data_IF_059031920372
#
_entry.id   IF_059031920372
#
_cell.length_a   1.000
_cell.length_b   1.000
_cell.length_c   1.000
_cell.angle_alpha   90.00
_cell.angle_beta   90.00
_cell.angle_gamma   90.00
#
_symmetry.space_group_name_H-M   'P 1'
#
loop_
_entity.id
_entity.type
_entity.pdbx_description
1 polymer ?
#
# COMPACT_ATOMS: atom_id res chain seq x y z
N UNK A 1 7.01 5.51 14.59
CA UNK A 1 7.14 6.89 15.45
C UNK A 1 6.38 7.60 15.43
N UNK A 2 6.08 8.81 16.03
CA UNK A 2 5.56 10.17 15.99
C UNK A 2 6.03 10.92 15.53
N UNK A 3 7.03 11.64 15.06
CA UNK A 3 7.96 12.46 14.70
C UNK A 3 9.40 11.86 14.39
N UNK A 4 10.00 12.40 13.49
CA UNK A 4 11.17 12.60 12.60
C UNK A 4 12.05 14.08 13.35
N UNK A 5 13.13 13.19 14.05
CA UNK A 5 14.16 13.73 15.11
C UNK A 5 15.56 13.49 14.43
N UNK A 6 15.75 14.73 13.72
CA UNK A 6 17.06 14.71 13.09
C UNK A 6 18.28 13.96 13.72
N UNK A 7 18.34 14.17 15.26
CA UNK A 7 19.53 13.61 16.06
C UNK A 7 19.63 12.05 15.79
N UNK A 8 18.81 11.53 16.14
CA UNK A 8 18.51 10.27 15.59
C UNK A 8 18.69 9.49 14.48
N UNK A 9 19.04 10.33 13.58
CA UNK A 9 19.21 10.08 11.70
C UNK A 9 20.73 11.21 11.52
N UNK A 10 21.44 10.92 12.16
CA UNK A 10 22.87 10.77 11.85
C UNK A 10 23.09 12.65 11.87
N UNK A 11 22.20 13.57 11.81
CA UNK A 11 21.50 14.57 11.85
C UNK A 11 21.41 15.15 10.17
N UNK A 12 20.96 14.32 9.54
CA UNK A 12 20.56 14.14 8.20
C UNK A 12 19.14 14.90 8.40
N UNK A 13 18.92 15.79 7.33
CA UNK A 13 17.75 16.73 7.20
C UNK A 13 16.52 15.55 6.70
N UNK A 14 15.35 15.69 6.37
CA UNK A 14 14.64 14.86 5.47
C UNK A 14 14.98 15.57 4.13
N UNK A 15 14.81 14.65 3.65
CA UNK A 15 15.05 14.76 1.69
C UNK A 15 13.89 15.33 1.13
N UNK A 16 12.62 14.32 1.63
CA UNK A 16 11.26 15.14 1.02
C UNK A 16 10.21 15.17 2.55
N UNK A 17 9.41 15.88 1.72
CA UNK A 17 8.55 17.18 3.00
C UNK A 17 7.11 16.90 2.16
N UNK A 18 6.45 16.34 2.80
CA UNK A 18 4.63 16.52 2.84
C UNK A 18 4.32 17.36 3.79
N UNK A 19 3.70 18.47 3.52
CA UNK A 19 2.76 19.20 4.43
C UNK A 19 1.48 19.13 3.82
N UNK A 20 0.39 18.89 5.01
CA UNK A 20 -0.78 18.99 4.63
C UNK A 20 -1.59 20.39 5.61
N UNK A 21 -2.83 21.05 4.57
CA UNK A 21 -2.75 21.85 5.27
C UNK A 21 -4.60 21.71 6.14
N UNK A 22 -4.02 22.14 7.34
CA UNK A 22 -5.39 22.12 7.96
C UNK A 22 -6.34 23.07 8.28
N UNK A 23 -7.70 23.53 8.45
CA UNK A 23 -8.46 24.98 8.63
C UNK A 23 -7.77 25.61 10.06
N UNK A 24 -7.36 26.50 9.53
CA UNK A 24 -6.69 27.60 10.59
C UNK A 24 -4.93 27.62 10.29
N UNK A 25 -4.75 26.82 9.71
CA UNK A 25 -3.20 27.42 9.21
C UNK A 25 -2.90 28.29 8.90
N UNK A 26 -1.92 29.33 9.75
CA UNK A 26 -2.01 31.07 9.20
C UNK A 26 -0.86 31.14 7.50
N UNK A 27 -0.74 31.74 7.22
CA UNK A 27 0.06 32.09 6.53
C UNK A 27 1.28 32.51 6.41
N UNK A 28 1.78 33.19 7.47
CA UNK A 28 3.16 33.29 8.31
C UNK A 28 3.61 32.54 8.52
N UNK A 29 2.81 31.21 9.12
CA UNK A 29 3.44 29.68 9.71
C UNK A 29 3.98 28.61 8.68
N UNK A 30 3.33 28.95 7.63
CA UNK A 30 3.60 28.52 6.12
C UNK A 30 4.77 28.46 5.97
N UNK A 31 4.89 30.01 5.79
CA UNK A 31 5.62 30.47 4.85
C UNK A 31 7.61 30.51 5.71
N UNK A 32 7.18 30.31 7.33
CA UNK A 32 8.23 30.40 8.03
C UNK A 32 8.99 28.55 7.91
N UNK A 33 7.31 27.87 7.61
CA UNK A 33 8.42 26.25 7.55
C UNK A 33 9.02 25.88 6.48
N UNK A 34 8.50 26.73 4.96
CA UNK A 34 8.96 26.58 3.79
C UNK A 34 10.78 27.24 3.70
N UNK A 35 10.81 27.75 4.41
CA UNK A 35 11.99 28.78 4.57
C UNK A 35 12.85 27.83 5.85
N UNK A 36 12.42 27.34 6.64
CA UNK A 36 12.91 26.15 7.42
C UNK A 36 13.52 25.18 6.64
N UNK A 37 12.51 24.60 5.45
CA UNK A 37 13.02 23.84 4.80
C UNK A 37 14.15 23.89 3.68
N UNK A 38 14.03 24.99 3.31
CA UNK A 38 14.57 25.13 1.99
C UNK A 38 16.44 25.61 2.79
N UNK A 39 16.17 26.04 4.37
CA UNK A 39 17.85 26.48 4.65
C UNK A 39 18.04 24.94 5.27
N UNK A 40 17.78 24.02 5.37
CA UNK A 40 18.02 22.89 5.74
C UNK A 40 18.21 21.25 4.64
N UNK A 41 17.72 22.23 3.52
CA UNK A 41 18.45 21.20 2.42
C UNK A 41 17.63 20.11 1.90
N UNK A 42 16.73 20.79 2.39
CA UNK A 42 15.16 19.33 1.83
C UNK A 42 15.44 19.40 0.50
N UNK A 43 15.73 18.46 -0.58
CA UNK A 43 15.52 18.24 -1.97
C UNK A 43 14.00 18.47 -2.01
N UNK A 44 12.78 18.04 -1.80
CA UNK A 44 11.44 18.32 -2.23
C UNK A 44 10.38 18.40 -1.49
N UNK A 45 9.66 19.25 -1.53
CA UNK A 45 8.87 19.97 -0.71
C UNK A 45 7.37 20.01 -1.63
N UNK A 46 6.28 19.42 -0.82
CA UNK A 46 5.09 19.21 -1.42
C UNK A 46 3.75 19.78 -0.33
N UNK A 47 3.06 20.33 -0.80
CA UNK A 47 2.12 20.82 0.20
C UNK A 47 0.57 21.01 -0.48
N UNK A 48 -0.14 19.85 0.23
CA UNK A 48 -0.95 19.66 0.13
C UNK A 48 -2.83 20.62 0.48
N UNK A 49 -3.31 21.01 0.18
CA UNK A 49 -4.83 21.22 0.33
C UNK A 49 -5.86 20.59 -0.10
N UNK A 50 -6.24 19.51 1.12
CA UNK A 50 -7.36 18.83 0.98
C UNK A 50 -9.16 19.87 0.59
N UNK A 51 -8.73 21.04 1.25
CA UNK A 51 -10.48 21.83 1.00
C UNK A 51 -10.44 21.90 -0.97
N UNK A 52 -9.06 22.50 -1.14
CA UNK A 52 -9.45 22.80 -2.74
C UNK A 52 -8.85 22.01 -3.83
N UNK A 53 -8.11 20.87 -3.09
CA UNK A 53 -7.50 19.65 -3.60
C UNK A 53 -6.58 20.19 -4.68
N UNK A 54 -6.16 21.09 -3.85
CA UNK A 54 -4.44 21.57 -4.51
C UNK A 54 -3.22 20.74 -3.95
N UNK A 55 -2.44 20.43 -5.08
CA UNK A 55 -0.76 20.10 -4.93
C UNK A 55 -0.18 21.30 -5.04
N UNK A 56 0.97 21.36 -4.24
CA UNK A 56 2.14 22.67 -4.80
C UNK A 56 3.25 22.13 -4.38
N UNK A 57 4.42 22.34 -5.52
CA UNK A 57 5.64 21.26 -5.11
C UNK A 57 6.65 22.09 -5.20
N UNK A 58 7.82 22.27 -4.71
CA UNK A 58 8.94 23.03 -4.92
C UNK A 58 10.22 21.77 -5.16
N UNK A 59 10.75 21.84 -6.12
CA UNK A 59 12.26 21.11 -6.16
C UNK A 59 13.31 22.17 -6.00
N UNK A 60 14.49 21.60 -5.23
CA UNK A 60 15.69 21.95 -4.90
C UNK A 60 16.60 22.33 -6.02
N UNK A 61 16.57 23.46 -6.66
CA UNK A 61 18.08 23.81 -7.24
C UNK A 61 19.02 24.88 -6.50
N UNK A 62 20.40 24.32 -6.63
CA UNK A 62 21.25 24.50 -5.78
C UNK A 62 20.73 25.28 -3.67
N UNK A 63 21.36 26.30 -3.58
CA UNK A 63 20.52 26.76 -2.26
C UNK A 63 18.97 26.96 -2.16
N UNK A 64 18.13 26.67 -3.13
CA UNK A 64 16.78 27.20 -2.78
C UNK A 64 15.55 26.23 -3.67
N UNK A 65 14.18 26.35 -3.40
CA UNK A 65 13.24 25.90 -3.37
C UNK A 65 12.77 26.14 -4.97
N UNK A 66 12.49 25.77 -5.81
CA UNK A 66 11.97 26.04 -6.95
C UNK A 66 10.80 25.60 -7.38
N UNK A 67 9.46 26.88 -7.25
CA UNK A 67 8.46 26.34 -7.88
C UNK A 67 8.05 25.28 -9.20
N UNK A 68 7.62 24.18 -9.04
CA UNK A 68 7.14 23.09 -10.26
C UNK A 68 5.82 23.90 -10.56
N UNK A 69 5.97 23.86 -12.25
CA UNK A 69 4.53 24.58 -12.93
C UNK A 69 3.71 23.62 -13.06
N UNK A 70 3.69 22.89 -12.85
CA UNK A 70 2.67 21.89 -12.70
C UNK A 70 3.02 20.14 -12.25
N UNK A 71 2.44 19.87 -11.24
CA UNK A 71 2.23 18.45 -10.72
C UNK A 71 1.06 17.42 -11.28
N UNK A 72 0.31 17.70 -12.48
CA UNK A 72 -0.28 16.50 -13.42
C UNK A 72 1.26 16.12 -14.01
N UNK A 73 1.05 14.65 -13.69
CA UNK A 73 1.67 13.64 -14.32
C UNK A 73 3.41 13.64 -13.55
N UNK A 74 3.24 14.86 -12.44
CA UNK A 74 4.96 14.89 -12.03
C UNK A 74 5.73 13.77 -10.84
N UNK A 75 6.67 13.83 -11.74
CA UNK A 75 7.36 12.31 -11.06
C UNK A 75 8.27 12.73 -9.81
N UNK A 76 8.53 12.65 -8.82
CA UNK A 76 9.37 12.62 -7.62
C UNK A 76 10.84 11.95 -8.02
N UNK A 77 11.48 12.75 -8.00
CA UNK A 77 12.56 12.38 -8.46
C UNK A 77 13.84 11.41 -7.04
N UNK A 78 13.19 11.49 -5.77
CA UNK A 78 13.75 10.67 -5.22
C UNK A 78 12.93 9.65 -4.19
N UNK A 79 11.67 9.65 -4.51
CA UNK A 79 10.70 8.56 -4.48
C UNK A 79 10.36 7.98 -6.04
N UNK A 80 10.48 8.59 -6.71
CA UNK A 80 9.60 7.95 -7.86
C UNK A 80 7.89 7.87 -7.65
N UNK A 81 7.63 8.07 -7.45
CA UNK A 81 6.08 8.39 -7.15
C UNK A 81 5.35 9.32 -8.23
N UNK A 82 4.69 9.35 -8.64
CA UNK A 82 3.57 9.58 -10.02
C UNK A 82 2.77 10.73 -9.36
N UNK A 83 2.13 12.17 -9.18
CA UNK A 83 1.10 12.62 -8.63
C UNK A 83 -0.05 12.62 -10.23
N UNK A 84 -1.22 12.26 -10.05
CA UNK A 84 -2.22 13.14 -10.55
C UNK A 84 -3.17 13.80 -10.12
N UNK A 85 -3.35 14.75 -11.01
CA UNK A 85 -4.96 15.68 -10.12
C UNK A 85 -5.87 15.93 -11.34
N UNK A 86 -5.92 15.30 -12.19
CA UNK A 86 -6.83 15.66 -13.33
C UNK A 86 -8.21 15.46 -13.28
N UNK A 87 -8.07 13.88 -12.11
CA UNK A 87 -9.48 13.35 -12.25
C UNK A 87 -10.41 14.64 -10.85
N UNK A 88 -10.17 14.99 -10.29
CA UNK A 88 -11.05 16.22 -9.23
C UNK A 88 -10.32 15.59 -8.04
N UNK A 89 -9.69 14.56 -7.91
CA UNK A 89 -8.99 14.09 -6.79
C UNK A 89 -7.52 13.83 -6.24
N UNK A 90 -6.50 13.94 -5.99
CA UNK A 90 -5.24 13.85 -5.46
C UNK A 90 -5.00 12.32 -5.69
N UNK A 91 -4.68 11.68 -7.26
CA UNK A 91 -3.96 10.45 -7.06
C UNK A 91 -2.46 10.37 -6.85
N UNK A 92 -2.06 9.35 -5.98
CA UNK A 92 -0.67 8.99 -6.09
C UNK A 92 -0.14 7.42 -6.78
N UNK A 93 0.38 7.65 -7.54
CA UNK A 93 1.05 6.01 -7.97
C UNK A 93 2.49 5.85 -7.97
N UNK A 94 2.55 4.25 -7.06
CA UNK A 94 3.57 4.47 -6.85
C UNK A 94 5.01 3.93 -8.13
N UNK A 95 6.14 3.60 -7.87
CA UNK A 95 6.78 3.19 -8.82
C UNK A 95 6.88 2.24 -9.93
N UNK A 96 6.08 1.27 -9.39
CA UNK A 96 5.47 0.30 -10.00
C UNK A 96 4.35 0.45 -10.95
N UNK A 97 3.92 1.93 -10.73
CA UNK A 97 2.86 1.99 -11.63
C UNK A 97 1.63 1.55 -10.84
N UNK A 98 1.13 1.42 -9.88
CA UNK A 98 0.12 1.04 -9.05
C UNK A 98 -0.33 1.94 -8.05
N UNK A 99 -1.99 2.48 -8.26
CA UNK A 99 -2.34 3.47 -7.32
C UNK A 99 -2.06 3.45 -5.97
N UNK A 100 -1.65 4.33 -5.07
CA UNK A 100 -1.37 4.56 -3.66
C UNK A 100 -3.02 4.34 -3.22
N UNK A 101 -3.25 3.39 -2.30
CA UNK A 101 -4.45 3.00 -2.13
C UNK A 101 -4.73 3.65 -0.62
N UNK A 102 -5.95 4.52 0.00
CA UNK A 102 -6.42 4.68 1.00
C UNK A 102 -6.37 3.96 2.35
N UNK A 103 -6.16 4.22 3.41
CA UNK A 103 -6.12 3.46 4.64
C UNK A 103 -7.93 2.55 4.47
N UNK A 104 -8.50 3.05 4.04
CA UNK A 104 -10.06 2.46 4.30
C UNK A 104 -9.97 1.22 2.88
N UNK A 105 -9.50 1.78 1.64
CA UNK A 105 -9.49 0.49 0.52
C UNK A 105 -8.62 -0.04 0.82
N UNK A 106 -7.49 -0.20 1.49
CA UNK A 106 -6.26 -0.84 1.94
C UNK A 106 -7.30 -1.99 3.14
N UNK A 107 -7.86 -1.57 4.22
CA UNK A 107 -8.69 -2.46 5.32
C UNK A 107 -9.22 -3.29 4.51
N UNK A 108 -10.37 -2.77 3.38
CA UNK A 108 -11.55 -3.93 2.02
C UNK A 108 -10.63 -5.09 1.53
N UNK A 109 -9.06 -4.33 1.16
CA UNK A 109 -8.71 -5.29 0.30
C UNK A 109 -8.28 -5.85 1.07
N UNK A 110 -7.70 -5.52 2.50
CA UNK A 110 -7.19 -6.94 3.21
C UNK A 110 -8.27 -7.72 3.95
N UNK A 111 -9.55 -7.53 4.69
CA UNK A 111 -11.19 -8.48 4.63
C UNK A 111 -11.37 -9.05 3.54
N UNK A 112 -11.00 -8.73 2.16
CA UNK A 112 -11.62 -9.74 1.12
C UNK A 112 -10.63 -11.00 0.98
N UNK A 113 -9.56 -9.92 1.01
CA UNK A 113 -8.23 -11.16 0.75
C UNK A 113 -8.27 -12.30 2.20
N UNK A 114 -8.56 -12.09 3.23
CA UNK A 114 -8.90 -12.72 4.60
C UNK A 114 -9.73 -13.70 3.98
N UNK A 115 -10.65 -13.48 3.67
CA UNK A 115 -12.06 -14.16 3.49
C UNK A 115 -11.98 -15.32 2.55
N UNK A 116 -11.11 -15.03 1.94
CA UNK A 116 -11.00 -15.73 0.17
C UNK A 116 -10.26 -16.41 0.79
N UNK A 117 -9.40 -16.76 1.29
CA UNK A 117 -8.39 -17.94 1.85
C UNK A 117 -8.77 -18.27 3.29
N UNK A 118 -9.97 -18.19 3.65
CA UNK A 118 -10.45 -19.06 4.97
C UNK A 118 -11.83 -19.89 3.93
N UNK A 119 -12.61 -19.18 2.81
CA UNK A 119 -13.23 -20.12 2.35
C UNK A 119 -12.28 -21.39 1.15
N UNK A 120 -10.71 -20.61 0.96
CA UNK A 120 -10.16 -21.83 0.06
C UNK A 120 -9.35 -22.65 1.29
N UNK A 121 -9.56 -22.33 2.27
CA UNK A 121 -8.85 -23.24 3.38
C UNK A 121 -10.71 -24.71 3.64
N UNK A 122 -11.48 -24.20 4.35
CA UNK A 122 -12.62 -24.38 4.07
C UNK A 122 -12.93 -26.09 2.99
N UNK A 123 -12.70 -25.23 2.04
CA UNK A 123 -13.00 -25.98 0.63
C UNK A 123 -12.10 -27.45 0.59
N UNK A 124 -10.30 -26.80 0.81
CA UNK A 124 -9.80 -27.70 1.03
C UNK A 124 -9.83 -28.97 1.37
N UNK A 125 -10.21 -28.13 2.97
CA UNK A 125 -10.46 -29.45 4.67
C UNK A 125 -11.19 -30.31 3.91
N UNK A 126 -12.72 -29.64 3.04
CA UNK A 126 -13.40 -30.53 2.93
C UNK A 126 -13.61 -31.72 1.80
N UNK A 127 -12.44 -31.41 0.73
CA UNK A 127 -11.97 -32.06 0.15
C UNK A 127 -11.12 -33.02 0.53
N UNK A 128 -10.18 -33.08 1.56
CA UNK A 128 -9.54 -34.12 2.09
C UNK A 128 -10.47 -34.72 2.90
N UNK A 129 -11.48 -34.10 3.43
CA UNK A 129 -12.32 -35.14 4.05
C UNK A 129 -13.17 -36.34 3.24
N UNK A 130 -13.85 -35.96 2.65
CA UNK A 130 -14.15 -36.36 1.25
C UNK A 130 -13.17 -37.82 0.82
N UNK A 131 -12.00 -37.22 0.17
CA UNK A 131 -11.17 -38.34 -0.03
C UNK A 131 -10.49 -39.30 1.16
N UNK A 132 -10.74 -38.59 1.93
CA UNK A 132 -10.29 -40.21 3.05
C UNK A 132 -11.60 -40.58 3.91
N UNK A 133 -12.69 -40.26 3.45
CA UNK A 133 -14.11 -41.43 3.55
C UNK A 133 -13.98 -42.11 2.47
N UNK A 134 -13.82 -41.87 0.85
CA UNK A 134 -13.95 -42.82 -0.37
C UNK A 134 -12.67 -43.52 0.29
N UNK A 135 -11.56 -43.54 1.19
CA UNK A 135 -10.28 -44.26 0.90
C UNK A 135 -11.17 -45.42 1.52
N UNK A 136 -11.48 -44.62 3.09
CA UNK A 136 -12.25 -45.75 3.95
C UNK A 136 -13.24 -46.68 3.72
N UNK A 137 -14.05 -46.02 2.56
CA UNK A 137 -15.04 -47.13 2.21
C UNK A 137 -14.70 -48.12 1.09
N UNK A 138 -13.59 -47.21 0.77
CA UNK A 138 -12.89 -48.45 -0.57
C UNK A 138 -11.81 -49.61 0.02
N UNK A 139 -11.72 -49.12 1.31
CA UNK A 139 -10.62 -49.93 1.78
C UNK A 139 -11.76 -51.44 2.57
N UNK A 140 -12.43 -50.79 3.48
CA UNK A 140 -13.64 -51.58 3.91
C UNK A 140 -14.50 -52.89 2.87
N UNK A 141 -14.70 -52.09 1.62
CA UNK A 141 -15.24 -52.73 0.87
C UNK A 141 -14.31 -54.10 0.27
N UNK A 142 -12.99 -53.78 0.43
CA UNK A 142 -12.07 -54.50 -0.46
C UNK A 142 -11.55 -55.75 0.52
N UNK A 143 -11.59 -55.10 2.40
CA UNK A 143 -11.46 -56.22 3.40
C UNK A 143 -13.08 -57.41 3.05
N UNK A 144 -14.10 -56.51 3.07
CA UNK A 144 -15.53 -57.40 2.76
C UNK A 144 -15.65 -58.70 1.79
N UNK A 145 -14.65 -57.96 0.31
CA UNK A 145 -14.67 -59.18 -0.50
C UNK A 145 -13.86 -59.86 -0.41
N UNK A 146 -12.18 -59.72 0.33
CA UNK A 146 -11.45 -60.55 0.75
C UNK A 146 -12.26 -62.11 1.67
N UNK A 147 -12.74 -61.65 2.50
CA UNK A 147 -13.45 -61.88 3.41
C UNK A 147 -14.67 -63.30 2.81
N UNK A 148 -15.25 -62.54 1.74
CA UNK A 148 -16.17 -63.42 0.45
C UNK A 148 -15.26 -64.55 -0.13
N UNK A 149 -13.97 -64.25 -0.10
CA UNK A 149 -12.91 -65.41 -0.81
C UNK A 149 -12.48 -64.80 -2.64
N UNK A 150 -13.28 -63.38 -2.67
CA UNK A 150 -13.12 -62.73 -3.95
C UNK A 150 -11.54 -61.71 -3.82
N UNK A 151 -10.81 -61.88 -5.04
CA UNK A 151 -9.82 -61.32 -4.87
C UNK A 151 -9.83 -59.96 -5.40
N UNK A 152 -9.72 -58.79 -4.81
CA UNK A 152 -10.10 -57.13 -5.20
C UNK A 152 -8.98 -56.33 -6.16
N UNK A 153 -8.09 -57.14 -6.12
CA UNK A 153 -7.18 -56.59 -7.54
C UNK A 153 -7.04 -57.30 -8.68
N UNK A 154 -8.06 -58.51 -8.74
CA UNK A 154 -7.92 -59.59 -9.93
C UNK A 154 -9.57 -58.59 -10.63
N UNK A 155 -10.20 -57.97 -9.94
CA UNK A 155 -11.65 -57.09 -11.40
C UNK A 155 -10.90 -56.08 -11.82
#
# INVERSE_FOLDING_TARGET
RGSYQQWLEDNIAPQVVFEIISPGNRMTAMFKLFKFYENYGVEEYYVYDPEDNELIGWLRSDEQLNYIESMEGWVSPRLQIRFETASGDLEIYQPDGLKFLSYVELSRQKELAQRQMELTQQQMEQERQEKELVKQKADRLSEKLREMGINPEEI
#
